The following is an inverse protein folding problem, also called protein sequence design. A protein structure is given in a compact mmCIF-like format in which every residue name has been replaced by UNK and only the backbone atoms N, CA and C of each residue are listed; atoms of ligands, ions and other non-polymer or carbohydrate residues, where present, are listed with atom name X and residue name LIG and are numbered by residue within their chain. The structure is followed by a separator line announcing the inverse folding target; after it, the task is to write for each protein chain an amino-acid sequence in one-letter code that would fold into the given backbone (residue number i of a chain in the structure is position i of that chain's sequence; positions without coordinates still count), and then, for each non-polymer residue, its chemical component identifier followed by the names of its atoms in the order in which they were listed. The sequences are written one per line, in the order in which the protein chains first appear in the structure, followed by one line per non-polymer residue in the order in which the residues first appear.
data_IF_833023346265
#
_entry.id   IF_833023346265
#
_cell.length_a   1.000
_cell.length_b   1.000
_cell.length_c   1.000
_cell.angle_alpha   90.00
_cell.angle_beta   90.00
_cell.angle_gamma   90.00
#
_symmetry.space_group_name_H-M   'P 1'
#
loop_
_entity.id
_entity.type
_entity.pdbx_description
1 polymer ?
#
# COMPACT_ATOMS: atom_id res chain seq x y z
N UNK A 1 2.29 12.81 11.84
CA UNK A 1 2.96 12.01 12.48
C UNK A 1 3.50 10.98 11.39
N UNK A 2 4.61 11.04 10.82
CA UNK A 2 5.50 10.81 9.36
C UNK A 2 6.05 9.73 10.77
N UNK A 3 5.85 8.58 11.37
CA UNK A 3 6.70 7.61 12.16
C UNK A 3 8.20 7.52 11.69
N UNK A 4 9.44 8.43 12.40
CA UNK A 4 10.73 7.94 11.65
C UNK A 4 10.97 6.82 12.71
N UNK A 5 10.35 5.61 11.81
CA UNK A 5 11.12 4.52 11.95
C UNK A 5 11.55 3.32 11.07
N UNK A 6 13.26 3.42 10.73
CA UNK A 6 14.10 2.82 10.02
C UNK A 6 12.86 1.02 10.28
N UNK A 7 13.10 0.85 9.18
CA UNK A 7 13.68 1.23 7.85
C UNK A 7 13.35 2.12 6.54
N UNK A 8 12.10 2.60 7.22
CA UNK A 8 11.38 2.96 6.17
C UNK A 8 11.69 4.99 5.68
N UNK A 9 11.33 5.25 7.12
CA UNK A 9 12.17 6.66 7.09
C UNK A 9 13.64 7.27 6.48
N UNK A 10 14.35 5.94 6.86
CA UNK A 10 16.36 6.02 6.30
C UNK A 10 16.18 6.31 4.45
N UNK A 11 14.79 5.42 4.42
CA UNK A 11 14.73 4.76 2.92
C UNK A 11 14.20 6.14 2.17
N UNK A 12 12.93 6.52 2.61
CA UNK A 12 12.54 7.88 2.67
C UNK A 12 13.65 9.57 1.87
N UNK A 13 14.23 9.53 3.21
CA UNK A 13 15.50 10.41 3.33
C UNK A 13 16.60 10.12 2.17
N UNK A 14 16.73 9.03 1.99
CA UNK A 14 18.43 8.57 1.04
C UNK A 14 17.52 8.57 -0.25
N UNK A 15 16.16 9.02 -0.80
CA UNK A 15 15.55 9.00 -1.76
C UNK A 15 15.27 10.77 -2.10
N UNK A 16 15.86 11.47 -1.06
CA UNK A 16 15.73 13.08 -1.23
C UNK A 16 14.59 13.67 -0.89
N UNK A 17 13.37 12.67 -0.21
CA UNK A 17 12.10 12.99 0.06
C UNK A 17 12.14 13.41 1.39
N UNK A 18 11.83 14.99 1.82
CA UNK A 18 11.54 15.50 3.40
C UNK A 18 10.73 15.25 3.85
N UNK A 19 11.01 14.80 5.05
CA UNK A 19 10.02 14.44 6.21
C UNK A 19 9.48 15.10 7.17
N UNK A 20 8.38 15.36 7.09
CA UNK A 20 8.16 16.71 8.40
C UNK A 20 7.94 15.67 9.40
N UNK A 21 7.48 16.04 10.80
CA UNK A 21 7.38 15.68 12.18
C UNK A 21 6.19 16.43 12.36
N UNK A 22 5.07 16.17 12.85
CA UNK A 22 3.83 16.69 13.50
C UNK A 22 2.59 17.10 12.29
N UNK A 23 1.66 17.12 12.54
CA UNK A 23 0.49 17.77 11.62
C UNK A 23 -0.01 19.01 11.83
N UNK A 24 1.03 20.21 11.79
CA UNK A 24 0.61 21.23 11.11
C UNK A 24 0.47 21.46 10.02
N UNK A 25 -0.89 22.47 9.63
CA UNK A 25 -1.31 22.67 8.33
C UNK A 25 -0.62 23.50 7.14
N UNK A 26 0.55 24.22 8.43
CA UNK A 26 1.50 24.87 7.65
C UNK A 26 2.70 24.34 6.40
N UNK A 27 2.45 23.04 6.66
CA UNK A 27 3.37 21.75 6.23
C UNK A 27 2.16 22.13 4.48
N UNK A 28 1.19 22.58 4.00
CA UNK A 28 0.32 22.31 3.34
C UNK A 28 0.44 23.53 2.47
N UNK A 29 1.38 24.44 2.97
CA UNK A 29 1.55 25.93 1.66
C UNK A 29 2.94 26.32 1.04
N UNK A 30 3.29 26.11 0.32
CA UNK A 30 2.09 26.46 -0.85
C UNK A 30 1.03 24.98 -1.19
N UNK A 31 -0.06 25.38 -1.52
CA UNK A 31 -0.82 23.82 -1.51
C UNK A 31 -0.64 23.29 -2.54
N UNK A 32 -0.51 21.45 -2.22
CA UNK A 32 0.11 20.59 -3.08
C UNK A 32 -0.88 20.43 -4.04
N UNK A 33 -0.78 20.05 -5.43
CA UNK A 33 -1.49 19.44 -6.44
C UNK A 33 -2.29 18.37 -5.66
N UNK A 34 -2.01 17.28 -4.96
CA UNK A 34 -2.37 16.27 -4.65
C UNK A 34 -2.03 15.62 -3.38
N UNK A 35 -2.83 15.42 -2.40
CA UNK A 35 -2.41 14.88 -0.35
C UNK A 35 -2.83 13.75 -0.70
N UNK A 36 -1.86 12.81 -0.44
CA UNK A 36 -2.08 11.48 -0.32
C UNK A 36 -2.35 10.91 1.19
N UNK A 37 -3.70 10.55 2.08
CA UNK A 37 -4.19 10.53 2.63
C UNK A 37 -3.31 8.73 3.59
N UNK A 38 -2.88 8.85 4.40
CA UNK A 38 -2.92 6.75 4.79
C UNK A 38 -3.88 6.83 6.01
N UNK A 39 -3.90 5.48 6.02
CA UNK A 39 -4.82 4.92 6.59
C UNK A 39 -5.07 4.86 8.18
N UNK A 40 -3.92 5.29 8.77
CA UNK A 40 -3.76 5.73 10.12
C UNK A 40 -4.21 7.03 10.47
N UNK A 41 -4.94 7.99 9.67
CA UNK A 41 -5.32 9.51 9.67
C UNK A 41 -6.53 9.14 9.31
N UNK A 42 -7.34 10.00 10.89
CA UNK A 42 -8.62 10.10 10.98
C UNK A 42 -9.63 11.59 10.77
N UNK A 43 -10.60 11.87 10.97
CA UNK A 43 -11.23 12.90 11.28
C UNK A 43 -10.27 13.22 12.65
N UNK A 44 -10.39 15.04 12.87
CA UNK A 44 -9.66 15.79 14.23
C UNK A 44 -8.27 15.80 13.65
N UNK A 45 -7.41 15.30 12.71
CA UNK A 45 -6.28 15.57 12.34
C UNK A 45 -6.52 17.00 11.95
N UNK A 46 -5.33 17.97 12.35
CA UNK A 46 -5.34 19.51 12.14
C UNK A 46 -5.27 19.56 10.67
N UNK A 47 -4.71 18.66 9.98
CA UNK A 47 -3.91 18.22 8.60
C UNK A 47 -4.98 17.69 7.56
N UNK A 48 -5.57 17.02 7.85
CA UNK A 48 -6.70 16.57 7.40
C UNK A 48 -7.87 17.20 7.24
N UNK A 49 -8.51 18.16 8.20
CA UNK A 49 -9.90 18.74 8.43
C UNK A 49 -9.04 20.18 7.80
N UNK A 50 -7.77 20.63 7.64
CA UNK A 50 -7.52 21.72 6.82
C UNK A 50 -7.90 21.09 5.07
N UNK A 51 -7.42 20.27 4.82
CA UNK A 51 -7.87 19.18 3.65
C UNK A 51 -8.86 19.78 3.35
N UNK A 52 -9.89 19.21 3.83
CA UNK A 52 -11.50 19.35 3.87
C UNK A 52 -12.08 20.75 3.76
N UNK A 53 -11.25 21.16 4.44
CA UNK A 53 -11.80 22.87 4.55
C UNK A 53 -11.67 23.60 3.67
N UNK A 54 -10.15 23.32 2.78
CA UNK A 54 -9.96 24.03 1.78
C UNK A 54 -10.35 23.49 0.34
N UNK A 55 -10.85 21.92 0.79
CA UNK A 55 -11.23 21.17 -0.82
C UNK A 55 -9.95 21.10 -1.59
N UNK A 56 -8.67 20.55 -0.87
CA UNK A 56 -7.86 20.40 -1.66
C UNK A 56 -7.74 19.29 -2.21
N UNK A 57 -7.51 18.64 -2.99
CA UNK A 57 -7.70 17.39 -3.93
C UNK A 57 -6.77 16.10 -3.30
N UNK A 58 -7.47 15.05 -2.69
CA UNK A 58 -6.89 13.86 -1.85
C UNK A 58 -7.13 12.80 -2.42
N UNK A 59 -6.48 11.56 -2.22
CA UNK A 59 -6.57 10.11 -2.44
C UNK A 59 -6.14 9.27 -1.34
N UNK A 60 -6.39 7.90 -1.10
CA UNK A 60 -5.63 7.23 -0.53
C UNK A 60 -4.53 6.03 -1.09
N UNK A 61 -3.61 6.09 -0.56
CA UNK A 61 -2.46 5.09 -1.06
C UNK A 61 -2.57 4.52 -1.99
N UNK A 62 -3.20 3.36 -2.24
CA UNK A 62 -3.63 2.21 -2.65
C UNK A 62 -4.63 3.01 -3.98
N UNK A 63 -4.90 3.45 -4.15
CA UNK A 63 -5.65 4.61 -5.05
C UNK A 63 -4.67 5.00 -6.05
N UNK A 64 -3.95 6.03 -5.19
CA UNK A 64 -2.99 6.28 -5.90
C UNK A 64 -2.04 5.42 -6.50
N UNK A 65 -1.55 4.64 -5.98
CA UNK A 65 -0.78 3.49 -6.46
C UNK A 65 -1.51 2.79 -7.80
N UNK A 66 -3.01 2.42 -7.87
CA UNK A 66 -3.42 1.72 -8.99
C UNK A 66 -3.39 2.75 -10.11
N UNK A 67 -3.56 3.89 -9.80
CA UNK A 67 -3.90 5.57 -10.97
C UNK A 67 -2.33 5.51 -11.94
N UNK A 68 -1.59 5.94 -10.79
CA UNK A 68 0.23 5.68 -11.13
C UNK A 68 1.06 5.00 -11.18
N UNK A 69 1.37 3.93 -10.89
CA UNK A 69 2.20 2.78 -10.91
C UNK A 69 1.18 1.66 -11.40
N UNK A 70 0.24 1.17 -11.47
CA UNK A 70 -0.49 -0.42 -11.62
C UNK A 70 -0.92 -0.58 -12.67
N UNK A 71 -1.48 0.29 -13.41
CA UNK A 71 -3.01 0.96 -14.40
C UNK A 71 -2.32 -0.06 -15.56
N UNK A 72 -0.87 -0.02 -16.17
CA UNK A 72 -0.73 -1.02 -17.45
C UNK A 72 0.21 -1.96 -17.00
N UNK A 73 0.52 -2.29 -15.75
CA UNK A 73 1.55 -3.31 -14.94
C UNK A 73 0.42 -4.53 -15.05
N UNK A 74 1.32 -5.87 -15.12
CA UNK A 74 0.99 -7.41 -15.17
C UNK A 74 1.31 -7.23 -13.17
N UNK A 75 0.28 -7.21 -12.79
CA UNK A 75 0.07 -7.45 -11.14
C UNK A 75 0.18 -8.58 -10.46
N UNK A 76 1.05 -8.62 -9.89
CA UNK A 76 1.14 -10.22 -9.03
C UNK A 76 0.44 -9.96 -7.82
N UNK A 77 -0.21 -10.22 -7.06
CA UNK A 77 -1.18 -10.10 -5.72
C UNK A 77 -0.56 -11.18 -4.89
N UNK A 78 -0.30 -10.97 -3.89
CA UNK A 78 -0.44 -11.95 -2.56
C UNK A 78 -0.59 -11.62 -1.14
N UNK A 79 -1.67 -12.60 -1.09
CA UNK A 79 -2.56 -12.17 -0.35
C UNK A 79 -2.62 -13.31 0.68
N UNK A 80 -3.69 -13.32 1.93
CA UNK A 80 -3.80 -14.19 3.19
C UNK A 80 -3.43 -13.98 4.45
N UNK A 81 -3.73 -14.43 5.47
CA UNK A 81 -3.28 -14.06 6.70
C UNK A 81 -1.44 -14.37 7.48
N UNK A 82 -1.47 -14.96 6.49
CA UNK A 82 0.04 -15.27 7.05
C UNK A 82 0.73 -15.32 5.58
N UNK A 83 2.36 -15.23 5.40
CA UNK A 83 3.05 -15.44 4.41
C UNK A 83 3.07 -14.71 3.58
N UNK A 84 2.23 -13.66 3.84
CA UNK A 84 2.37 -12.42 2.78
C UNK A 84 4.11 -12.13 2.13
N UNK A 85 4.20 -11.20 3.09
CA UNK A 85 5.75 -10.71 2.52
C UNK A 85 6.61 -12.16 1.81
N UNK A 86 6.84 -13.24 3.01
CA UNK A 86 7.64 -13.93 2.37
C UNK A 86 7.58 -14.75 0.96
N UNK A 87 6.37 -14.62 0.51
CA UNK A 87 5.82 -15.62 -0.68
C UNK A 87 6.32 -14.23 -1.63
N UNK A 88 5.41 -13.08 -1.32
CA UNK A 88 6.03 -11.52 -2.26
C UNK A 88 7.79 -11.72 -2.75
N UNK A 89 8.18 -11.95 -1.24
CA UNK A 89 9.85 -11.39 -1.31
C UNK A 89 10.55 -12.99 -2.22
N UNK A 90 9.46 -13.94 -2.14
CA UNK A 90 10.17 -14.93 -3.01
C UNK A 90 9.91 -14.56 -4.52
N UNK A 91 8.81 -14.45 -4.71
CA UNK A 91 7.84 -14.21 -6.00
C UNK A 91 9.09 -13.13 -6.97
N UNK A 92 9.18 -11.70 -6.26
CA UNK A 92 10.22 -10.73 -6.74
C UNK A 92 11.12 -11.18 -7.32
N UNK A 93 11.87 -12.35 -5.88
CA UNK A 93 13.42 -12.55 -6.58
C UNK A 93 13.08 -13.82 -7.78
N UNK A 94 12.05 -14.53 -7.44
CA UNK A 94 11.98 -15.58 -9.02
C UNK A 94 12.45 -14.85 -10.19
N UNK A 95 11.02 -13.75 -10.41
CA UNK A 95 11.35 -12.70 -11.16
C UNK A 95 12.79 -12.27 -11.46
N UNK A 96 13.15 -11.87 -10.85
CA UNK A 96 14.45 -10.93 -10.64
C UNK A 96 15.25 -11.95 -11.16
N UNK A 97 15.50 -12.91 -10.84
CA UNK A 97 16.49 -14.14 -11.30
C UNK A 97 16.48 -14.54 -12.60
N UNK A 98 15.35 -14.62 -12.88
CA UNK A 98 14.88 -14.23 -14.41
C UNK A 98 14.79 -14.14 -15.64
N UNK A 99 15.26 -12.75 -15.04
CA UNK A 99 16.05 -11.23 -15.51
C UNK A 99 15.08 -10.46 -16.10
N UNK A 100 14.59 -10.94 -15.50
CA UNK A 100 12.57 -10.02 -15.87
C UNK A 100 12.46 -8.47 -14.73
N UNK A 101 13.15 -8.06 -14.01
CA UNK A 101 13.61 -6.50 -13.39
C UNK A 101 12.07 -5.85 -13.00
N UNK A 102 11.39 -6.94 -12.54
CA UNK A 102 9.82 -6.72 -11.77
C UNK A 102 9.91 -5.38 -10.81
N UNK A 103 8.78 -4.62 -10.61
CA UNK A 103 8.07 -3.73 -9.91
C UNK A 103 8.06 -4.34 -9.04
N UNK A 104 8.09 -3.83 -7.54
CA UNK A 104 7.50 -4.47 -6.55
C UNK A 104 6.67 -3.39 -5.26
N UNK A 105 6.72 -3.81 -4.13
CA UNK A 105 6.05 -3.35 -3.02
C UNK A 105 5.83 -4.32 -2.07
N UNK A 106 6.30 -4.26 -1.05
CA UNK A 106 6.73 -5.36 0.08
C UNK A 106 5.88 -4.89 1.03
N UNK A 107 5.81 -5.20 2.25
CA UNK A 107 5.91 -4.82 3.52
C UNK A 107 6.87 -4.97 4.65
N UNK A 108 8.17 -5.49 4.00
CA UNK A 108 9.42 -5.46 4.84
C UNK A 108 10.51 -5.14 3.82
N UNK A 109 11.85 -5.08 4.29
CA UNK A 109 12.70 -5.34 3.16
C UNK A 109 13.19 -6.89 2.74
N UNK A 110 12.98 -7.41 1.73
CA UNK A 110 13.71 -8.70 1.47
C UNK A 110 14.85 -8.69 1.85
N UNK A 111 15.35 -9.91 2.12
CA UNK A 111 16.71 -9.84 2.23
C UNK A 111 17.50 -9.98 1.00
N UNK A 112 17.02 -10.01 -0.33
CA UNK A 112 17.63 -10.62 -1.82
C UNK A 112 17.91 -8.69 -2.29
N UNK A 113 17.02 -7.87 -1.45
CA UNK A 113 17.04 -6.50 -1.84
C UNK A 113 17.07 -5.67 -1.01
N UNK A 114 18.06 -4.10 -1.80
CA UNK A 114 18.30 -3.25 -0.06
C UNK A 114 17.12 -2.35 -0.01
N UNK A 115 16.27 -2.54 -0.93
CA UNK A 115 14.59 -1.63 -0.48
C UNK A 115 13.48 -2.51 -0.57
N UNK A 116 12.56 -1.71 -0.09
CA UNK A 116 11.04 -2.76 0.33
C UNK A 116 10.12 -2.20 -1.01
N UNK A 117 10.19 -1.18 -1.79
CA UNK A 117 9.58 -0.58 -2.93
C UNK A 117 10.48 -0.98 -3.84
N UNK A 118 10.49 -0.91 -5.25
CA UNK A 118 10.87 -0.57 -6.56
C UNK A 118 10.00 -0.94 -7.72
N UNK A 119 10.44 0.47 -8.49
CA UNK A 119 9.79 0.24 -10.05
C UNK A 119 9.98 -0.38 -10.66
N UNK A 120 10.62 -0.63 -10.81
CA UNK A 120 10.84 -2.31 -12.04
C UNK A 120 10.83 -1.94 -13.34
N UNK A 121 11.64 -2.55 -14.33
CA UNK A 121 11.03 -2.54 -15.89
C UNK A 121 9.88 -3.08 -16.13
N UNK A 122 9.11 -2.48 -16.84
CA UNK A 122 7.70 -3.39 -17.41
C UNK A 122 8.06 -4.98 -17.66
N UNK A 123 7.15 -5.50 -17.58
CA UNK A 123 5.43 -5.35 -17.22
C UNK A 123 4.64 -5.73 -15.86
N UNK A 124 5.85 -6.70 -15.25
CA UNK A 124 6.11 -7.25 -14.05
C UNK A 124 5.51 -6.62 -12.58
N UNK A 125 4.94 -6.46 -11.91
CA UNK A 125 4.77 -5.93 -10.47
C UNK A 125 3.94 -6.63 -9.73
N UNK A 126 5.04 -6.89 -8.14
CA UNK A 126 4.42 -7.97 -7.54
C UNK A 126 4.17 -7.21 -5.99
N UNK A 127 2.97 -7.44 -5.53
CA UNK A 127 2.22 -6.67 -5.04
C UNK A 127 1.83 -7.35 -3.22
N UNK A 128 1.71 -6.81 -1.79
CA UNK A 128 1.87 -7.59 -0.85
C UNK A 128 0.65 -6.97 -0.89
N UNK A 129 -0.73 -7.61 -0.87
CA UNK A 129 -2.05 -7.31 -0.60
C UNK A 129 -3.07 -7.56 0.16
N UNK A 130 -2.48 -6.83 1.49
CA UNK A 130 -3.17 -6.55 2.62
C UNK A 130 -4.74 -6.22 2.94
N UNK A 131 -5.13 -6.91 3.83
CA UNK A 131 -6.67 -6.63 3.76
C UNK A 131 -7.41 -5.18 4.30
N UNK A 132 -6.21 -4.84 5.28
CA UNK A 132 -6.83 -3.44 6.07
C UNK A 132 -6.90 -2.49 4.80
N UNK A 133 -8.05 -1.59 5.72
CA UNK A 133 -8.85 -0.15 5.19
C UNK A 133 -7.62 0.60 4.32
N UNK A 134 -7.82 1.17 3.54
CA UNK A 134 -7.05 2.15 2.59
C UNK A 134 -6.95 3.51 3.44
N UNK A 135 -8.22 4.12 4.07
CA UNK A 135 -8.07 5.55 4.53
C UNK A 135 -9.28 5.70 5.24
N UNK A 136 -9.54 6.71 6.14
CA UNK A 136 -10.79 7.18 6.62
C UNK A 136 -11.98 7.21 5.99
N UNK A 137 -11.79 7.53 4.89
CA UNK A 137 -12.82 8.10 3.59
C UNK A 137 -12.98 6.73 2.84
N UNK A 138 -12.13 5.48 2.26
CA UNK A 138 -12.21 4.63 1.67
C UNK A 138 -11.97 3.87 2.94
N UNK A 139 -13.03 2.34 3.25
CA UNK A 139 -13.20 1.20 4.00
C UNK A 139 -13.15 0.47 3.26
N UNK A 140 -12.54 0.51 1.84
CA UNK A 140 -12.40 -1.40 1.64
C UNK A 140 -11.05 -1.26 1.55
N UNK A 141 -10.39 -2.73 1.48
CA UNK A 141 -9.52 -3.35 2.09
C UNK A 141 -8.61 -2.53 0.48
N UNK A 142 -7.37 -2.40 0.97
CA UNK A 142 -6.34 -1.88 0.18
C UNK A 142 -6.53 -3.09 -1.15
N UNK A 143 -6.36 -4.11 -1.02
CA UNK A 143 -6.21 -5.26 -2.18
C UNK A 143 -7.54 -4.93 -3.21
N UNK A 144 -8.30 -4.49 -2.70
CA UNK A 144 -9.40 -4.64 -3.79
C UNK A 144 -8.71 -3.22 -4.90
N UNK A 145 -8.42 -2.30 -4.20
CA UNK A 145 -7.43 -1.30 -5.58
C UNK A 145 -6.50 -1.96 -6.72
N UNK A 146 -5.95 -3.23 -6.18
CA UNK A 146 -4.57 -3.61 -7.27
C UNK A 146 -4.77 -3.68 -8.44
N UNK A 147 -5.94 -4.57 -8.64
CA UNK A 147 -6.96 -5.25 -9.59
C UNK A 147 -5.75 -5.98 -10.27
N UNK A 148 -5.14 -7.52 -9.46
CA UNK A 148 -4.18 -8.29 -10.00
C UNK A 148 -4.81 -8.99 -11.28
N UNK A 149 -3.59 -9.12 -11.98
CA UNK A 149 -4.38 -10.65 -13.00
C UNK A 149 -3.51 -11.83 -12.97
N UNK A 150 -2.82 -11.74 -11.47
CA UNK A 150 -2.52 -13.07 -11.08
C UNK A 150 -2.68 -12.94 -9.54
N UNK A 151 -3.16 -13.60 -9.14
CA UNK A 151 -3.19 -13.66 -7.56
C UNK A 151 -2.87 -15.06 -7.06
N UNK A 152 -2.27 -15.19 -5.80
CA UNK A 152 -1.98 -16.06 -4.68
C UNK A 152 -2.33 -15.97 -3.37
N UNK A 153 -3.39 -16.41 -3.17
CA UNK A 153 -4.18 -16.91 -1.80
C UNK A 153 -3.22 -17.66 -1.21
N UNK A 154 -2.98 -17.39 0.37
CA UNK A 154 -2.18 -18.53 1.20
C UNK A 154 -2.71 -18.78 1.82
N UNK A 155 -3.26 -18.54 2.89
CA UNK A 155 -4.26 -18.84 3.84
C UNK A 155 -5.32 -18.22 4.18
N UNK A 156 -6.35 -18.43 4.74
CA UNK A 156 -7.33 -17.35 5.60
C UNK A 156 -7.99 -17.92 6.95
N UNK A 157 -7.44 -17.07 7.94
CA UNK A 157 -7.58 -17.36 9.32
C UNK A 157 -8.38 -16.28 10.02
N UNK A 158 -9.09 -16.25 10.85
CA UNK A 158 -9.17 -15.21 11.71
C UNK A 158 -8.33 -14.65 12.39
N UNK A 159 -8.06 -13.02 11.88
CA UNK A 159 -6.83 -12.14 12.51
C UNK A 159 -7.40 -11.24 12.22
N UNK A 160 -6.64 -9.68 12.86
CA UNK A 160 -7.08 -8.80 12.51
C UNK A 160 -7.98 -8.01 12.98
N UNK A 161 -8.38 -9.22 14.59
CA UNK A 161 -9.85 -8.47 15.29
C UNK A 161 -10.12 -6.85 15.47
N UNK A 162 -9.38 -6.41 15.53
CA UNK A 162 -9.50 -4.53 15.45
C UNK A 162 -10.30 -4.31 14.37
N UNK A 163 -10.35 -4.78 13.58
CA UNK A 163 -10.72 -4.30 12.25
C UNK A 163 -12.03 -5.03 11.67
N UNK A 164 -12.11 -6.43 11.81
CA UNK A 164 -12.62 -7.03 11.71
C UNK A 164 -13.12 -8.10 12.49
N UNK A 165 -14.91 -8.14 13.01
CA UNK A 165 -15.43 -9.10 13.87
C UNK A 165 -15.49 -10.13 14.02
N UNK A 166 -15.10 -11.11 12.85
CA UNK A 166 -15.16 -12.50 12.53
C UNK A 166 -14.67 -12.85 11.18
N UNK A 167 -14.65 -13.73 10.79
CA UNK A 167 -13.82 -15.02 9.88
C UNK A 167 -14.85 -13.84 8.43
N UNK A 168 -16.23 -14.17 8.87
CA UNK A 168 -16.73 -13.98 7.33
C UNK A 168 -17.06 -12.48 6.79
N UNK A 169 -16.55 -11.88 8.09
CA UNK A 169 -16.33 -10.31 7.21
C UNK A 169 -14.61 -10.56 6.57
N UNK A 170 -13.68 -11.29 7.27
CA UNK A 170 -12.39 -10.94 6.34
C UNK A 170 -13.10 -11.94 4.71
N UNK A 171 -13.67 -13.17 4.54
CA UNK A 171 -14.31 -13.80 3.89
C UNK A 171 -14.84 -12.88 2.47
N UNK A 172 -15.38 -11.80 3.32
CA UNK A 172 -16.35 -10.82 2.07
C UNK A 172 -15.36 -9.80 1.73
N UNK A 173 -14.42 -9.52 2.29
CA UNK A 173 -13.44 -8.46 1.22
C UNK A 173 -12.34 -9.71 0.51
N UNK A 174 -12.46 -10.74 0.90
CA UNK A 174 -11.24 -11.84 -0.02
C UNK A 174 -12.51 -12.01 -1.41
N UNK A 175 -13.72 -11.74 -1.13
CA UNK A 175 -14.63 -12.11 -2.15
C UNK A 175 -14.61 -10.74 -3.20
N UNK A 176 -14.36 -9.48 -2.45
CA UNK A 176 -14.41 -8.40 -3.13
C UNK A 176 -12.93 -8.73 -3.68
N UNK A 177 -11.98 -9.19 -3.70
CA UNK A 177 -10.78 -9.10 -4.47
C UNK A 177 -10.83 -9.88 -5.48
N UNK A 178 -11.29 -10.94 -5.12
CA UNK A 178 -11.85 -12.00 -6.18
C UNK A 178 -12.51 -12.08 -7.64
N UNK A 179 -12.96 -10.91 -7.39
CA UNK A 179 -14.00 -10.30 -8.46
C UNK A 179 -12.96 -8.85 -9.55
N UNK A 180 -11.70 -8.67 -9.00
CA UNK A 180 -10.78 -7.28 -9.27
C UNK A 180 -9.89 -8.13 -9.86
N UNK A 181 -9.72 -9.83 -10.18
CA UNK A 181 -8.55 -10.69 -10.69
C UNK A 181 -9.04 -10.67 -12.21
#
# INVERSE_FOLDING_TARGET
MLFRSPPMSTQLEQQGIELTEGYDPSQLDPAPDLVVIGNAMSRGNPCVEYVLDRNLPYISGPQWLLEHVLQDRWVLAVAGTHGKTTTASMLAWVLEYAKLEPGFLIGGVPGNFPVSARLGSDPFFVIEADEYDCAFFDKRSKFVHYHPRTLVMNNLEFDHADIFPDLAAIQRQFHHLMRTV
#
